data_IF_048854067175
#
_entry.id   IF_048854067175
#
_cell.length_a   1.000
_cell.length_b   1.000
_cell.length_c   1.000
_cell.angle_alpha   90.00
_cell.angle_beta   90.00
_cell.angle_gamma   90.00
#
_symmetry.space_group_name_H-M   'P 1'
#
loop_
_entity.id
_entity.type
_entity.pdbx_description
1 polymer ?
#
# COMPACT_ATOMS: atom_id res chain seq x y z
N UNK A 1 15.88 62.47 18.51
CA UNK A 1 16.20 62.38 17.31
C UNK A 1 16.29 60.66 16.72
N UNK A 2 15.53 60.27 15.89
CA UNK A 2 15.08 60.00 14.60
C UNK A 2 13.65 59.48 14.34
N UNK A 3 13.00 60.44 13.99
CA UNK A 3 11.55 59.70 13.92
C UNK A 3 11.76 58.68 12.57
N UNK A 4 10.80 57.94 12.63
CA UNK A 4 10.00 57.26 11.03
C UNK A 4 8.51 57.55 11.74
N UNK A 5 8.07 57.94 10.10
CA UNK A 5 6.43 58.22 10.11
C UNK A 5 5.54 56.68 10.03
N UNK A 6 4.36 57.05 9.99
CA UNK A 6 3.69 56.04 9.61
C UNK A 6 3.14 56.15 8.03
N UNK A 7 2.80 55.17 7.19
CA UNK A 7 2.05 55.07 6.09
C UNK A 7 3.06 54.57 4.84
N UNK A 8 2.45 53.61 4.74
CA UNK A 8 1.81 52.73 3.28
C UNK A 8 2.00 51.09 3.57
N UNK A 9 0.73 50.79 4.59
CA UNK A 9 0.00 49.32 4.31
C UNK A 9 -1.29 49.79 2.78
N UNK A 10 -0.69 48.85 1.74
CA UNK A 10 -1.51 49.70 0.44
C UNK A 10 -2.61 48.91 0.55
N UNK A 11 -3.72 48.91 0.31
CA UNK A 11 -5.47 48.41 0.25
C UNK A 11 -5.63 47.79 -1.16
N UNK A 12 -4.22 47.45 -1.80
CA UNK A 12 -4.36 46.75 -2.99
C UNK A 12 -4.24 44.76 -2.81
N UNK A 13 -3.32 44.98 -2.02
CA UNK A 13 -3.03 43.39 -1.03
C UNK A 13 -4.49 42.79 -0.39
N UNK A 14 -5.16 43.29 0.18
CA UNK A 14 -6.11 42.98 0.78
C UNK A 14 -6.85 42.33 -0.50
N UNK A 15 -7.84 43.02 -1.10
CA UNK A 15 -8.46 43.12 -2.43
C UNK A 15 -8.06 41.98 -3.60
N UNK A 16 -6.69 41.89 -3.70
CA UNK A 16 -6.36 40.21 -4.47
C UNK A 16 -6.30 39.68 -3.80
N UNK A 17 -6.35 39.30 -2.61
CA UNK A 17 -6.85 37.98 -1.89
C UNK A 17 -7.85 37.60 -1.79
N UNK A 18 -9.00 38.21 -1.93
CA UNK A 18 -10.69 38.09 -1.50
C UNK A 18 -11.24 37.44 -2.59
N UNK A 19 -10.77 37.36 -3.65
CA UNK A 19 -11.44 36.65 -5.32
C UNK A 19 -10.79 35.08 -4.56
N UNK A 20 -9.32 35.10 -4.24
CA UNK A 20 -8.66 34.04 -3.93
C UNK A 20 -9.13 32.87 -2.68
N UNK A 21 -9.49 33.74 -1.53
CA UNK A 21 -9.97 33.28 -0.41
C UNK A 21 -11.77 32.83 -0.34
N UNK A 22 -12.24 33.83 -1.70
CA UNK A 22 -13.39 33.16 -1.47
C UNK A 22 -13.58 31.93 -2.69
N UNK A 23 -12.44 31.87 -3.68
CA UNK A 23 -12.93 30.54 -4.17
C UNK A 23 -11.92 28.94 -3.67
N UNK A 24 -11.07 29.71 -2.73
CA UNK A 24 -10.73 29.16 -1.61
C UNK A 24 -12.05 28.22 -0.59
N UNK A 25 -13.04 29.02 -0.36
CA UNK A 25 -13.71 28.77 0.70
C UNK A 25 -15.06 28.31 -0.13
N UNK A 26 -15.00 28.54 -1.84
CA UNK A 26 -15.80 27.22 -2.32
C UNK A 26 -15.70 26.10 -2.86
N UNK A 27 -14.28 26.11 -3.26
CA UNK A 27 -13.47 24.56 -3.79
C UNK A 27 -13.07 23.81 -2.36
N UNK A 28 -12.13 24.91 -1.18
CA UNK A 28 -12.06 24.52 -0.24
C UNK A 28 -12.86 23.22 1.11
N UNK A 29 -14.19 23.91 1.44
CA UNK A 29 -15.05 23.31 2.10
C UNK A 29 -15.79 22.44 1.52
N UNK A 30 -15.72 21.00 1.34
CA UNK A 30 -16.35 19.94 1.03
C UNK A 30 -17.53 19.91 1.79
N UNK A 31 -18.64 20.80 1.34
CA UNK A 31 -20.11 20.78 2.04
C UNK A 31 -20.62 19.47 1.56
N UNK A 32 -20.02 18.36 1.31
CA UNK A 32 -20.96 17.00 0.86
C UNK A 32 -21.40 16.26 1.85
N UNK A 33 -22.43 16.12 1.98
CA UNK A 33 -23.36 15.03 2.84
C UNK A 33 -23.11 13.62 1.93
N UNK A 34 -22.07 12.72 3.19
CA UNK A 34 -21.56 11.41 2.84
C UNK A 34 -22.13 10.62 3.49
N UNK A 35 -22.78 9.73 3.23
CA UNK A 35 -23.88 9.07 3.69
C UNK A 35 -23.13 7.50 3.67
N UNK A 36 -22.70 6.47 4.91
CA UNK A 36 -22.01 5.80 5.06
C UNK A 36 -22.50 4.67 5.40
N UNK A 37 -22.90 4.09 5.29
CA UNK A 37 -23.91 2.68 6.02
C UNK A 37 -23.21 1.54 5.93
N UNK A 38 -23.21 0.89 7.26
CA UNK A 38 -22.62 -0.19 7.57
C UNK A 38 -23.21 -1.21 8.07
N UNK A 39 -22.98 -2.29 8.14
CA UNK A 39 -23.65 -3.54 8.66
C UNK A 39 -22.72 -4.54 9.23
N UNK A 40 -22.20 -5.12 10.06
CA UNK A 40 -21.95 -6.04 10.71
C UNK A 40 -22.41 -7.17 11.23
N UNK A 41 -22.53 -8.43 10.90
CA UNK A 41 -22.96 -9.48 11.51
C UNK A 41 -21.97 -11.15 12.21
N UNK A 42 -22.17 -10.96 12.99
CA UNK A 42 -21.09 -12.91 13.38
C UNK A 42 -22.41 -13.86 13.65
N UNK A 43 -22.50 -14.50 13.27
CA UNK A 43 -23.18 -15.95 13.51
C UNK A 43 -22.36 -17.12 14.32
N UNK A 44 -22.40 -17.14 15.27
CA UNK A 44 -22.10 -18.09 16.03
C UNK A 44 -22.50 -19.82 15.51
N UNK A 45 -22.02 -20.49 14.49
CA UNK A 45 -22.12 -21.42 14.62
C UNK A 45 -21.94 -22.74 15.53
N UNK A 46 -20.61 -22.95 15.73
CA UNK A 46 -20.87 -23.77 17.33
C UNK A 46 -20.07 -22.71 18.26
N UNK A 47 -19.78 -23.15 19.43
CA UNK A 47 -18.99 -22.15 20.36
C UNK A 47 -17.42 -22.43 20.30
N UNK A 48 -16.92 -22.90 19.20
CA UNK A 48 -15.76 -22.69 18.89
C UNK A 48 -15.21 -22.15 17.07
N UNK A 49 -16.60 -21.57 16.33
CA UNK A 49 -16.92 -21.08 14.90
C UNK A 49 -17.53 -20.27 14.67
N UNK A 50 -17.09 -19.76 14.08
CA UNK A 50 -18.09 -18.08 13.81
C UNK A 50 -17.75 -17.87 12.16
N UNK A 51 -19.30 -17.36 11.54
CA UNK A 51 -19.04 -16.54 10.38
C UNK A 51 -19.34 -15.41 10.90
N UNK A 52 -18.43 -14.50 9.58
CA UNK A 52 -18.75 -12.96 9.81
C UNK A 52 -19.16 -12.01 8.51
N UNK A 53 -20.03 -11.61 8.48
CA UNK A 53 -20.25 -10.82 7.16
C UNK A 53 -20.29 -9.18 7.67
N UNK A 54 -19.65 -8.73 6.78
CA UNK A 54 -19.47 -6.97 6.77
C UNK A 54 -19.84 -6.47 5.45
N UNK A 55 -20.45 -5.68 5.58
CA UNK A 55 -20.74 -4.71 4.59
C UNK A 55 -20.36 -3.06 4.91
N UNK A 56 -19.95 -2.30 4.51
CA UNK A 56 -19.72 -1.07 4.78
C UNK A 56 -19.13 -0.32 3.41
N UNK A 57 -19.75 0.92 3.58
CA UNK A 57 -19.30 2.15 2.42
C UNK A 57 -18.27 2.98 3.66
N UNK A 58 -17.39 3.12 2.52
CA UNK A 58 -15.93 4.19 3.37
C UNK A 58 -15.59 5.33 2.01
N UNK A 59 -14.84 6.41 2.50
CA UNK A 59 -14.29 7.05 1.51
C UNK A 59 -13.08 7.27 2.10
N UNK A 60 -12.25 7.77 0.86
CA UNK A 60 -10.70 8.44 1.12
C UNK A 60 -10.65 9.92 0.11
N UNK A 61 -10.72 11.07 1.15
CA UNK A 61 -10.26 11.94 0.28
C UNK A 61 -9.23 12.41 0.14
N UNK A 62 -8.67 13.42 -0.82
CA UNK A 62 -7.49 13.77 -1.51
C UNK A 62 -6.96 14.42 -0.35
N UNK A 63 -5.51 13.72 -0.58
CA UNK A 63 -4.69 15.03 0.81
C UNK A 63 -4.50 16.41 0.29
N UNK A 64 -4.46 17.26 0.84
CA UNK A 64 -4.02 18.31 0.27
C UNK A 64 -2.67 18.37 -0.93
N UNK A 65 -1.67 17.88 -0.25
CA UNK A 65 -0.37 17.88 -1.53
C UNK A 65 -0.84 16.93 -2.55
N UNK A 66 -1.85 16.17 -2.76
CA UNK A 66 -2.87 15.75 -4.08
C UNK A 66 -3.41 16.91 -4.48
N UNK A 67 -4.03 17.59 -4.19
CA UNK A 67 -4.75 18.98 -4.66
C UNK A 67 -3.96 19.90 -5.10
N UNK A 68 -2.92 19.75 -4.01
CA UNK A 68 -2.44 21.44 -4.35
C UNK A 68 -1.45 21.94 -6.10
N UNK A 69 -2.43 22.80 -6.53
CA UNK A 69 -1.33 22.46 -8.16
C UNK A 69 -0.48 23.04 -8.07
N UNK A 70 0.53 23.40 -7.09
CA UNK A 70 2.26 23.58 -6.97
C UNK A 70 2.65 22.79 -7.62
N UNK A 71 4.49 22.43 -8.46
CA UNK A 71 5.45 22.28 -8.83
C UNK A 71 6.37 21.91 -7.65
N UNK A 72 6.82 20.65 -6.98
CA UNK A 72 8.03 20.69 -6.37
C UNK A 72 8.70 19.57 -7.09
N UNK A 73 10.47 19.55 -7.00
CA UNK A 73 10.94 18.85 -7.34
C UNK A 73 11.38 17.61 -6.00
N UNK A 74 11.70 16.64 -7.25
CA UNK A 74 11.83 15.01 -6.54
C UNK A 74 13.42 14.73 -6.60
N UNK A 75 14.49 15.19 -6.38
CA UNK A 75 15.78 14.97 -6.63
C UNK A 75 15.99 13.10 -7.09
N UNK A 76 15.39 12.51 -6.17
CA UNK A 76 15.50 10.96 -6.89
C UNK A 76 14.02 10.75 -7.63
N UNK A 77 14.88 10.55 -8.33
CA UNK A 77 14.31 9.93 -9.81
C UNK A 77 14.06 10.89 -10.78
N UNK A 78 14.49 12.21 -10.80
CA UNK A 78 14.30 13.70 -11.20
C UNK A 78 13.07 13.55 -11.95
N UNK A 79 11.79 13.77 -10.97
CA UNK A 79 10.61 13.93 -11.23
C UNK A 79 9.94 15.51 -10.28
N UNK A 80 8.98 16.20 -11.18
CA UNK A 80 8.46 17.19 -10.77
C UNK A 80 6.98 16.66 -10.60
N UNK A 81 6.64 16.95 -9.00
CA UNK A 81 5.78 16.36 -8.26
C UNK A 81 4.45 17.47 -8.30
N UNK A 82 3.22 17.23 -8.58
CA UNK A 82 2.28 18.00 -8.64
C UNK A 82 0.82 17.61 -8.58
N UNK A 83 -0.11 18.28 -7.65
CA UNK A 83 -1.38 18.08 -7.63
C UNK A 83 -2.05 18.53 -8.18
N UNK A 84 -3.12 18.10 -8.36
CA UNK A 84 -4.62 18.28 -9.44
C UNK A 84 -5.66 18.62 -8.35
N UNK A 85 -6.12 19.63 -8.73
CA UNK A 85 -7.54 20.23 -7.74
C UNK A 85 -8.47 19.92 -8.31
N UNK A 86 -8.56 19.39 -9.05
CA UNK A 86 -10.20 18.68 -10.15
C UNK A 86 -9.76 17.10 -9.39
N UNK A 87 -9.50 16.57 -8.64
CA UNK A 87 -9.50 15.14 -7.80
C UNK A 87 -10.86 15.23 -6.83
N UNK A 88 -11.63 13.95 -7.23
CA UNK A 88 -12.99 13.63 -6.19
C UNK A 88 -12.37 12.64 -5.02
N UNK A 89 -13.14 12.91 -4.07
CA UNK A 89 -13.05 11.75 -3.46
C UNK A 89 -13.07 10.56 -3.89
N UNK A 90 -12.68 9.03 -3.18
CA UNK A 90 -12.91 7.66 -3.57
C UNK A 90 -14.12 7.34 -2.42
N UNK A 91 -14.89 6.73 -2.89
CA UNK A 91 -16.12 5.80 -2.29
C UNK A 91 -15.42 4.87 -2.59
N UNK A 92 -15.76 3.91 -1.50
CA UNK A 92 -15.14 2.16 -1.43
C UNK A 92 -16.22 1.33 -0.79
N UNK A 93 -17.20 0.97 -1.66
CA UNK A 93 -18.25 -0.20 -1.28
C UNK A 93 -17.47 -1.67 -0.78
N UNK A 94 -17.03 -2.02 0.50
CA UNK A 94 -16.52 -3.46 0.88
C UNK A 94 -17.64 -4.16 1.31
N UNK A 95 -17.34 -5.42 0.96
CA UNK A 95 -18.04 -6.57 1.16
C UNK A 95 -16.67 -7.34 1.77
N UNK A 96 -17.40 -8.60 3.42
CA UNK A 96 -16.14 -9.34 3.45
C UNK A 96 -17.38 -10.21 3.84
N UNK A 97 -16.95 -11.67 3.74
CA UNK A 97 -16.95 -12.75 4.29
C UNK A 97 -16.24 -13.62 4.72
N UNK A 98 -16.31 -14.07 5.97
CA UNK A 98 -15.11 -14.93 7.04
C UNK A 98 -15.56 -15.90 7.89
N UNK A 99 -14.76 -17.26 7.66
CA UNK A 99 -15.27 -18.48 8.64
C UNK A 99 -13.80 -18.70 9.36
N UNK A 100 -14.12 -18.63 10.54
CA UNK A 100 -12.76 -18.45 11.64
C UNK A 100 -13.84 -19.91 12.21
N UNK A 101 -12.53 -20.88 13.23
CA UNK A 101 -12.57 -22.06 13.82
C UNK A 101 -11.47 -21.32 14.85
N UNK A 102 -12.13 -21.40 16.02
CA UNK A 102 -10.63 -21.84 17.48
C UNK A 102 -10.82 -23.02 17.98
N UNK A 103 -9.53 -24.16 17.31
CA UNK A 103 -9.65 -25.36 17.49
C UNK A 103 -9.10 -25.47 19.60
N UNK A 104 -8.20 -24.41 19.66
CA UNK A 104 -7.91 -24.68 20.68
C UNK A 104 -7.68 -23.16 21.48
N UNK A 105 -9.04 -22.51 22.02
CA UNK A 105 -9.11 -21.43 22.70
C UNK A 105 -7.80 -20.75 23.94
N UNK A 106 -7.21 -21.79 24.38
CA UNK A 106 -6.22 -21.89 25.54
C UNK A 106 -4.75 -21.70 25.11
N UNK A 107 -4.50 -22.25 23.67
CA UNK A 107 -3.30 -21.84 23.03
C UNK A 107 -3.58 -20.37 21.82
N UNK A 108 -4.54 -20.16 21.86
CA UNK A 108 -5.25 -19.05 20.79
C UNK A 108 -4.69 -19.50 19.23
N UNK A 109 -5.08 -20.91 18.72
CA UNK A 109 -5.03 -21.65 17.67
C UNK A 109 -6.36 -20.97 16.87
N UNK A 110 -6.20 -20.82 15.62
CA UNK A 110 -6.92 -20.42 14.47
C UNK A 110 -6.65 -20.42 13.61
N UNK A 111 -7.93 -21.02 12.82
CA UNK A 111 -8.04 -21.21 11.23
C UNK A 111 -8.73 -20.33 10.69
N UNK A 112 -8.41 -19.28 9.45
CA UNK A 112 -9.84 -18.63 9.30
C UNK A 112 -9.44 -18.90 7.29
N UNK A 113 -10.88 -18.80 7.00
CA UNK A 113 -11.01 -18.78 5.40
C UNK A 113 -11.85 -17.03 5.44
N UNK A 114 -11.07 -16.01 4.75
CA UNK A 114 -11.91 -15.00 4.12
C UNK A 114 -11.54 -14.82 2.79
N UNK A 115 -13.18 -14.16 1.92
CA UNK A 115 -13.39 -13.81 0.63
C UNK A 115 -13.84 -12.01 1.44
N UNK A 116 -13.65 -11.13 0.32
CA UNK A 116 -13.56 -9.96 0.16
C UNK A 116 -14.00 -9.61 -1.44
N UNK A 117 -14.31 -8.54 -1.39
CA UNK A 117 -14.73 -7.64 -2.34
C UNK A 117 -14.92 -6.21 -2.17
N UNK A 118 -14.28 -5.69 -3.12
CA UNK A 118 -14.02 -3.69 -3.38
C UNK A 118 -14.50 -2.98 -4.87
N UNK A 119 -15.43 -2.27 -4.29
CA UNK A 119 -15.59 -1.55 -5.40
C UNK A 119 -15.15 -0.16 -5.40
N UNK A 120 -14.38 0.53 -5.94
CA UNK A 120 -13.93 1.85 -5.80
C UNK A 120 -14.45 3.01 -7.09
N UNK A 121 -15.21 3.80 -6.62
CA UNK A 121 -15.73 4.58 -7.39
C UNK A 121 -14.75 6.12 -7.30
N UNK A 122 -14.36 6.53 -8.41
CA UNK A 122 -13.17 7.96 -8.38
C UNK A 122 -12.33 7.24 -7.86
N UNK A 123 -11.31 6.05 -7.70
CA UNK A 123 -9.97 5.69 -7.16
C UNK A 123 -9.37 6.70 -7.41
N UNK A 124 -7.85 7.30 -6.35
CA UNK A 124 -7.45 8.26 -6.48
C UNK A 124 -6.10 7.74 -6.91
N UNK A 125 -5.03 7.46 -7.83
CA UNK A 125 -3.96 6.99 -8.58
C UNK A 125 -2.97 7.86 -8.64
N UNK A 126 -1.60 7.44 -8.63
CA UNK A 126 -0.60 8.28 -8.77
C UNK A 126 0.07 8.04 -10.44
N UNK A 127 -0.12 9.02 -11.24
CA UNK A 127 0.72 9.07 -12.66
C UNK A 127 1.35 9.81 -13.37
N UNK A 128 2.44 9.51 -14.28
CA UNK A 128 3.58 10.26 -14.84
C UNK A 128 3.00 10.68 -16.16
N UNK A 129 2.86 12.11 -16.57
CA UNK A 129 2.89 12.71 -17.81
C UNK A 129 3.92 13.29 -18.11
N UNK A 130 4.38 12.97 -19.73
CA UNK A 130 5.51 14.32 -19.86
C UNK A 130 4.94 15.53 -20.34
N UNK A 131 5.72 16.74 -19.68
CA UNK A 131 5.18 18.28 -20.17
C UNK A 131 6.26 18.82 -20.98
N UNK A 132 6.62 19.91 -21.82
CA UNK A 132 6.86 20.59 -21.96
C UNK A 132 7.54 20.01 -23.22
N UNK A 133 8.44 21.01 -24.24
CA UNK A 133 9.53 20.75 -25.08
C UNK A 133 10.82 19.63 -24.49
N UNK A 134 10.92 19.94 -23.30
CA UNK A 134 11.73 19.44 -22.51
C UNK A 134 11.90 18.12 -21.96
N UNK A 135 10.73 17.37 -22.32
CA UNK A 135 9.97 15.63 -21.87
C UNK A 135 10.28 15.61 -20.37
N UNK A 136 9.76 16.62 -19.34
CA UNK A 136 9.91 16.93 -17.94
C UNK A 136 8.59 15.67 -17.69
N UNK A 137 9.14 14.61 -16.74
CA UNK A 137 8.48 13.77 -16.18
C UNK A 137 8.02 14.00 -15.00
N UNK A 138 6.67 14.45 -15.14
CA UNK A 138 5.63 15.28 -13.63
C UNK A 138 4.88 14.10 -13.51
N UNK A 139 5.35 13.80 -12.46
CA UNK A 139 4.32 12.63 -10.82
C UNK A 139 2.74 13.70 -10.59
N UNK A 140 1.59 13.47 -11.36
CA UNK A 140 0.80 13.64 -10.98
C UNK A 140 -0.70 12.76 -10.60
N UNK A 141 -1.53 13.10 -10.25
CA UNK A 141 -2.89 12.37 -9.78
C UNK A 141 -4.01 12.42 -10.08
N UNK A 142 -5.10 11.15 -10.53
CA UNK A 142 -6.01 11.21 -11.42
C UNK A 142 -6.80 10.41 -10.46
N UNK A 143 -8.61 9.93 -11.08
CA UNK A 143 -9.47 9.49 -10.53
C UNK A 143 -9.47 8.50 -11.54
N UNK A 144 -9.57 7.36 -11.41
CA UNK A 144 -9.97 5.95 -12.39
C UNK A 144 -11.58 5.83 -11.26
N UNK A 145 -12.87 5.04 -12.33
CA UNK A 145 -13.28 4.73 -12.11
C UNK A 145 -14.41 3.72 -13.53
N UNK A 146 -14.42 2.58 -13.02
CA UNK A 146 -14.60 2.08 -11.90
C UNK A 146 -13.47 1.32 -11.67
N UNK A 147 -12.76 0.68 -10.55
CA UNK A 147 -11.96 0.05 -9.95
C UNK A 147 -12.08 -1.24 -8.99
N UNK A 148 -11.99 -1.90 -8.83
CA UNK A 148 -12.57 -3.66 -8.15
C UNK A 148 -11.02 -4.11 -7.81
N UNK A 149 -11.56 -4.45 -6.69
CA UNK A 149 -10.45 -5.53 -6.12
C UNK A 149 -11.64 -6.65 -5.36
N UNK A 150 -10.80 -7.83 -5.86
CA UNK A 150 -11.60 -9.54 -5.13
C UNK A 150 -10.27 -9.73 -4.35
N UNK A 151 -10.46 -10.64 -3.23
CA UNK A 151 -9.61 -11.41 -2.68
C UNK A 151 -9.80 -12.51 -1.16
N UNK A 152 -8.93 -13.55 -1.61
CA UNK A 152 -9.22 -14.87 -0.91
C UNK A 152 -7.90 -15.22 0.26
N UNK A 153 -8.48 -14.46 1.46
CA UNK A 153 -7.23 -14.65 2.63
C UNK A 153 -7.85 -16.23 3.46
N UNK A 154 -6.31 -16.65 3.92
CA UNK A 154 -6.36 -18.02 4.71
C UNK A 154 -5.27 -17.64 5.76
N UNK A 155 -5.59 -17.67 6.82
CA UNK A 155 -4.72 -17.46 8.38
C UNK A 155 -4.58 -18.92 8.62
N UNK A 156 -3.21 -19.35 10.02
CA UNK A 156 -3.35 -20.55 10.26
C UNK A 156 -2.50 -20.11 11.32
N UNK A 157 -2.80 -20.30 12.66
CA UNK A 157 -2.02 -20.02 14.13
C UNK A 157 -2.07 -21.30 14.76
N UNK A 158 -0.97 -21.76 15.20
CA UNK A 158 -1.20 -23.60 15.77
C UNK A 158 0.30 -23.42 16.88
N UNK A 159 0.16 -23.75 18.08
CA UNK A 159 0.57 -24.50 18.66
C UNK A 159 1.42 -25.64 18.08
N UNK A 160 2.96 -25.53 18.38
CA UNK A 160 3.39 -27.17 17.91
C UNK A 160 3.87 -28.46 18.56
N UNK A 161 3.16 -28.04 19.83
CA UNK A 161 3.09 -29.30 20.45
C UNK A 161 2.62 -30.73 20.26
N UNK A 162 1.49 -30.51 19.53
CA UNK A 162 1.52 -31.63 18.65
C UNK A 162 2.24 -32.56 18.06
N UNK A 163 3.07 -32.20 17.87
CA UNK A 163 4.34 -32.91 16.56
C UNK A 163 5.09 -33.44 17.56
N UNK A 164 5.14 -32.69 18.98
CA UNK A 164 6.69 -33.17 20.01
C UNK A 164 6.46 -32.28 20.73
N UNK A 165 6.78 -33.05 22.28
CA UNK A 165 6.57 -32.32 23.74
C UNK A 165 7.43 -31.28 24.06
N UNK A 166 8.59 -31.44 22.95
CA UNK A 166 9.93 -30.19 22.65
C UNK A 166 9.61 -29.13 22.75
N UNK A 167 8.28 -29.09 21.34
CA UNK A 167 7.79 -28.27 20.73
C UNK A 167 6.80 -26.99 21.73
N UNK A 168 6.38 -27.47 22.60
CA UNK A 168 5.34 -26.81 23.56
C UNK A 168 5.42 -25.35 23.72
N UNK A 169 6.40 -24.47 23.92
CA UNK A 169 6.51 -23.55 23.83
C UNK A 169 6.98 -22.59 22.27
N UNK A 170 6.55 -23.73 21.65
CA UNK A 170 6.61 -23.32 19.76
C UNK A 170 5.16 -22.67 19.46
N UNK A 171 5.17 -21.90 19.03
CA UNK A 171 4.09 -20.87 17.87
C UNK A 171 4.22 -20.69 16.94
N UNK A 172 3.15 -21.25 15.54
CA UNK A 172 3.66 -20.63 14.05
C UNK A 172 2.11 -20.23 13.83
N UNK A 173 2.45 -19.31 12.94
CA UNK A 173 1.20 -19.21 12.29
C UNK A 173 1.62 -18.48 10.36
N UNK A 174 0.74 -18.54 9.95
CA UNK A 174 0.93 -18.25 8.56
C UNK A 174 0.01 -17.46 7.88
N UNK A 175 0.12 -16.03 7.44
CA UNK A 175 -1.53 -15.89 6.66
C UNK A 175 -1.12 -15.57 5.07
N UNK A 176 -1.87 -15.73 4.07
CA UNK A 176 -1.93 -15.53 2.61
C UNK A 176 -2.81 -14.87 2.12
N UNK A 177 -2.76 -13.73 1.75
CA UNK A 177 -3.58 -13.22 0.55
C UNK A 177 -3.60 -13.54 -1.13
N UNK A 178 -4.64 -14.11 -2.01
CA UNK A 178 -4.45 -13.93 -3.58
C UNK A 178 -5.58 -12.78 -3.50
N UNK A 179 -5.32 -11.43 -4.38
CA UNK A 179 -5.57 -10.60 -4.65
C UNK A 179 -6.00 -10.23 -6.47
N UNK A 180 -6.92 -10.49 -7.22
CA UNK A 180 -7.20 -9.73 -8.36
C UNK A 180 -7.80 -8.63 -8.64
N UNK A 181 -7.39 -7.31 -9.00
CA UNK A 181 -7.46 -6.43 -9.29
C UNK A 181 -7.66 -5.74 -10.76
N UNK A 182 -8.80 -5.04 -10.74
CA UNK A 182 -8.93 -4.65 -12.29
C UNK A 182 -9.08 -3.07 -11.85
N UNK A 183 -9.27 -1.62 -12.57
CA UNK A 183 -9.36 -0.65 -13.12
C UNK A 183 -9.79 -0.37 -14.51
N UNK A 184 -10.78 0.68 -14.56
CA UNK A 184 -10.60 1.09 -16.12
C UNK A 184 -10.35 2.15 -16.72
N UNK A 185 -9.65 2.30 -17.55
CA UNK A 185 -8.78 3.35 -18.20
C UNK A 185 -9.92 4.58 -18.23
N UNK A 186 -9.30 5.92 -17.42
CA UNK A 186 -10.37 6.86 -18.05
C UNK A 186 -10.02 7.35 -20.12
N UNK A 187 -11.11 7.97 -20.41
CA UNK A 187 -10.55 8.06 -21.73
C UNK A 187 -9.54 9.05 -22.09
N UNK A 188 -8.92 9.77 -21.03
CA UNK A 188 -7.87 10.80 -21.75
C UNK A 188 -6.81 9.77 -21.57
N UNK A 189 -6.56 8.89 -20.58
CA UNK A 189 -5.19 8.15 -20.67
C UNK A 189 -5.79 6.86 -21.99
N UNK A 190 -6.72 6.24 -22.10
CA UNK A 190 -7.28 5.81 -23.42
C UNK A 190 -6.92 5.97 -24.93
N UNK A 191 -7.28 7.18 -24.64
CA UNK A 191 -6.94 7.83 -26.21
C UNK A 191 -5.39 7.72 -26.24
N UNK A 192 -4.70 8.54 -24.96
CA UNK A 192 -3.45 8.77 -25.30
C UNK A 192 -2.46 7.41 -25.31
N UNK A 193 -3.02 6.58 -24.80
CA UNK A 193 -2.70 5.24 -25.36
C UNK A 193 -2.71 4.54 -26.94
N UNK A 194 -3.93 4.36 -27.03
CA UNK A 194 -3.98 4.24 -28.62
C UNK A 194 -3.53 5.43 -29.84
N UNK A 195 -3.40 6.89 -29.61
CA UNK A 195 -2.37 7.52 -29.78
C UNK A 195 -0.78 6.66 -30.00
N UNK A 196 -0.43 6.82 -29.16
CA UNK A 196 1.16 6.12 -29.20
C UNK A 196 0.92 4.84 -29.36
N UNK A 197 0.28 4.08 -29.62
CA UNK A 197 0.52 2.56 -29.80
C UNK A 197 0.40 3.18 -31.34
N UNK A 198 -0.52 3.54 -31.86
CA UNK A 198 -0.67 3.78 -33.46
C UNK A 198 0.41 4.83 -34.35
N UNK A 199 0.71 5.72 -32.85
CA UNK A 199 2.35 6.30 -33.90
C UNK A 199 3.70 4.97 -34.25
N UNK A 200 3.35 4.49 -33.51
CA UNK A 200 4.50 3.55 -34.23
C UNK A 200 4.05 2.04 -34.96
N UNK A 201 3.14 2.34 -35.38
CA UNK A 201 2.72 1.31 -36.64
C UNK A 201 1.76 -0.07 -35.80
N UNK A 202 1.19 0.18 -34.60
CA UNK A 202 0.45 -0.78 -34.34
C UNK A 202 -1.05 -0.83 -33.99
N UNK A 203 -2.23 -1.84 -34.00
CA UNK A 203 -3.54 -1.53 -33.77
C UNK A 203 -3.65 -1.05 -32.68
N UNK A 204 -4.82 -0.12 -32.43
CA UNK A 204 -5.63 0.51 -31.45
C UNK A 204 -6.31 -0.75 -30.34
N UNK A 205 -6.29 -2.11 -30.88
CA UNK A 205 -7.14 -3.65 -30.37
C UNK A 205 -5.64 -3.81 -29.43
N UNK A 206 -4.88 -3.83 -29.27
CA UNK A 206 -3.49 -3.95 -28.30
C UNK A 206 -4.13 -3.47 -26.88
N UNK A 207 -4.56 -2.36 -26.92
CA UNK A 207 -4.71 -1.29 -25.85
C UNK A 207 -6.35 -1.98 -25.11
N UNK A 208 -6.08 -2.94 -23.98
CA UNK A 208 -7.26 -2.76 -22.88
C UNK A 208 -7.46 -1.80 -22.48
N UNK A 209 -8.68 -1.66 -21.98
CA UNK A 209 -9.57 -0.63 -21.06
C UNK A 209 -9.31 -1.34 -20.01
N UNK A 210 -8.49 -1.95 -19.81
CA UNK A 210 -8.67 -2.43 -18.34
C UNK A 210 -7.42 -2.57 -17.81
N UNK A 211 -6.90 -2.15 -16.65
CA UNK A 211 -5.39 -2.70 -16.33
C UNK A 211 -5.63 -3.18 -14.59
N UNK A 212 -4.08 -3.47 -14.35
CA UNK A 212 -4.28 -4.02 -12.28
C UNK A 212 -4.64 -2.37 -11.70
N UNK A 213 -5.44 -1.56 -10.74
CA UNK A 213 -5.02 -1.16 -9.97
C UNK A 213 -3.79 -0.59 -9.19
N UNK A 214 -3.34 0.34 -9.78
CA UNK A 214 -2.15 1.07 -8.65
C UNK A 214 -1.87 0.65 -7.23
N UNK A 215 -0.80 0.07 -7.06
CA UNK A 215 -0.21 0.03 -5.77
C UNK A 215 -0.78 -1.65 -4.97
N UNK A 216 -1.57 -2.52 -6.50
CA UNK A 216 -2.13 -3.57 -5.66
C UNK A 216 -1.35 -4.58 -6.21
N UNK A 217 -0.68 -5.19 -5.03
CA UNK A 217 0.12 -6.82 -5.28
C UNK A 217 -1.01 -8.17 -5.70
N UNK A 218 -0.50 -9.18 -6.32
CA UNK A 218 -1.11 -10.39 -6.68
C UNK A 218 -0.95 -11.18 -5.30
N UNK A 219 -0.39 -11.00 -4.74
CA UNK A 219 -0.06 -11.48 -3.23
C UNK A 219 0.29 -11.10 -2.10
N UNK A 220 -0.02 -11.55 -1.19
CA UNK A 220 0.56 -11.09 0.22
C UNK A 220 0.54 -12.82 1.25
N UNK A 221 1.83 -12.48 1.39
CA UNK A 221 2.74 -14.45 2.29
C UNK A 221 3.31 -13.64 3.41
N UNK A 222 2.79 -14.04 4.91
CA UNK A 222 3.66 -13.89 5.89
C UNK A 222 3.39 -15.23 6.73
N UNK A 223 4.71 -15.60 7.09
CA UNK A 223 4.56 -16.40 8.08
C UNK A 223 5.24 -16.76 9.52
N UNK A 224 5.23 -16.85 10.62
CA UNK A 224 6.56 -16.55 11.84
C UNK A 224 6.30 -18.34 11.99
N UNK A 225 7.15 -17.93 12.81
CA UNK A 225 7.58 -18.63 14.37
C UNK A 225 8.02 -18.09 15.34
N UNK A 226 7.67 -18.73 16.68
CA UNK A 226 8.04 -17.62 17.83
C UNK A 226 8.55 -19.43 18.88
N UNK A 227 9.40 -18.86 19.70
CA UNK A 227 9.72 -19.88 21.21
C UNK A 227 9.85 -18.97 22.08
N UNK A 228 9.28 -19.64 23.03
CA UNK A 228 9.25 -18.52 24.18
C UNK A 228 9.37 -19.25 25.51
N UNK A 229 10.17 -19.63 26.04
CA UNK A 229 10.57 -20.65 27.45
C UNK A 229 11.07 -19.66 28.81
N UNK A 230 10.44 -20.03 29.91
CA UNK A 230 10.74 -19.32 31.12
C UNK A 230 12.15 -19.98 31.46
N UNK A 231 12.50 -21.12 31.30
CA UNK A 231 12.82 -22.26 31.67
C UNK A 231 14.27 -21.82 31.42
N UNK A 232 14.02 -22.01 29.79
CA UNK A 232 15.22 -22.09 28.69
C UNK A 232 16.36 -20.25 29.06
N UNK A 233 14.79 -19.14 29.44
CA UNK A 233 15.45 -18.25 29.00
C UNK A 233 15.33 -17.16 27.92
N UNK A 234 15.19 -17.96 26.73
CA UNK A 234 14.89 -17.68 25.44
C UNK A 234 13.51 -17.39 25.10
N UNK A 235 13.71 -16.46 23.91
CA UNK A 235 12.81 -15.43 23.17
C UNK A 235 13.12 -15.85 21.76
N UNK A 236 12.71 -16.20 21.11
CA UNK A 236 13.39 -16.66 19.70
C UNK A 236 12.18 -16.15 18.64
N UNK A 237 12.18 -15.33 17.62
CA UNK A 237 11.53 -15.05 16.84
C UNK A 237 11.21 -15.11 15.07
N UNK A 238 10.94 -16.55 14.54
CA UNK A 238 11.55 -15.99 12.98
C UNK A 238 10.44 -15.59 12.23
N UNK A 239 10.45 -14.36 11.28
CA UNK A 239 9.34 -13.93 10.62
C UNK A 239 9.64 -13.59 9.28
N UNK A 240 8.79 -14.31 8.23
CA UNK A 240 8.93 -14.56 6.76
C UNK A 240 8.04 -13.41 6.23
N UNK A 241 7.94 -12.30 5.15
CA UNK A 241 7.19 -11.50 4.54
C UNK A 241 7.28 -12.00 3.53
N UNK A 242 6.70 -11.57 2.27
CA UNK A 242 6.56 -11.33 0.87
C UNK A 242 5.09 -10.53 0.51
N UNK A 243 5.85 -9.99 -0.55
CA UNK A 243 4.68 -9.06 -1.46
C UNK A 243 4.79 -9.17 -2.78
N UNK A 244 4.12 -9.69 -3.50
CA UNK A 244 3.93 -10.17 -4.87
C UNK A 244 4.44 -8.69 -5.54
N UNK A 245 4.40 -8.68 -7.08
CA UNK A 245 4.28 -7.66 -7.79
C UNK A 245 3.23 -6.76 -8.31
N UNK A 246 3.72 -5.40 -8.01
CA UNK A 246 2.29 -4.50 -7.95
C UNK A 246 2.40 -3.49 -9.31
N UNK A 247 1.49 -2.89 -9.38
CA UNK A 247 2.03 -1.75 -10.48
C UNK A 247 2.58 -0.36 -9.98
N UNK A 248 3.75 0.15 -9.76
CA UNK A 248 4.54 0.81 -9.41
C UNK A 248 4.19 2.66 -9.92
N UNK A 249 4.20 2.59 -11.69
CA UNK A 249 4.07 3.39 -12.03
C UNK A 249 2.74 3.36 -13.61
N UNK A 250 2.12 4.26 -13.14
CA UNK A 250 1.45 4.21 -14.49
C UNK A 250 1.93 5.54 -15.76
N UNK A 251 2.67 5.26 -16.79
CA UNK A 251 3.24 5.91 -17.37
C UNK A 251 2.34 6.44 -18.52
N UNK A 252 1.77 7.43 -18.63
CA UNK A 252 0.47 8.05 -19.49
C UNK A 252 1.13 8.63 -21.00
N UNK A 253 2.34 9.31 -21.15
CA UNK A 253 2.89 9.84 -22.26
C UNK A 253 3.70 8.94 -22.83
N UNK A 254 4.32 8.26 -22.21
CA UNK A 254 5.14 7.50 -22.84
C UNK A 254 5.42 6.47 -23.81
N UNK A 255 6.02 5.70 -24.78
CA UNK A 255 5.99 4.51 -25.82
C UNK A 255 6.30 3.42 -24.72
N UNK A 256 6.93 3.75 -23.37
CA UNK A 256 6.73 2.55 -22.55
C UNK A 256 5.60 1.88 -21.52
N UNK A 257 6.09 0.79 -21.24
CA UNK A 257 4.57 0.18 -20.78
C UNK A 257 4.56 0.65 -19.42
N UNK A 258 3.36 0.12 -18.43
CA UNK A 258 3.38 0.51 -16.98
C UNK A 258 4.99 0.04 -16.22
N UNK A 259 5.15 -0.01 -15.06
CA UNK A 259 6.32 -0.02 -14.06
C UNK A 259 5.90 -1.18 -12.90
N UNK A 260 6.23 -2.15 -12.81
CA UNK A 260 5.99 -3.47 -11.64
C UNK A 260 7.29 -3.18 -11.07
N UNK A 261 6.54 -3.23 -9.65
CA UNK A 261 7.69 -3.78 -8.37
C UNK A 261 8.02 -5.54 -8.84
N UNK A 262 9.50 -6.00 -8.73
CA UNK A 262 9.31 -7.49 -8.17
C UNK A 262 9.11 -7.92 -6.89
N UNK A 263 8.98 -9.39 -6.23
CA UNK A 263 8.49 -9.79 -5.29
C UNK A 263 10.10 -9.64 -4.06
N UNK A 264 9.53 -9.54 -3.16
CA UNK A 264 10.68 -9.54 -2.38
C UNK A 264 10.66 -9.92 -1.12
N UNK A 265 10.85 -11.21 -1.01
CA UNK A 265 10.84 -11.97 0.18
C UNK A 265 12.20 -11.59 1.37
N UNK A 266 11.54 -11.35 2.89
CA UNK A 266 12.45 -10.77 3.92
C UNK A 266 12.53 -11.77 4.92
N UNK A 267 13.36 -12.59 5.35
CA UNK A 267 13.16 -13.50 6.63
C UNK A 267 14.51 -12.51 7.76
N UNK A 268 13.58 -12.60 8.37
CA UNK A 268 13.62 -12.03 9.96
C UNK A 268 14.05 -12.64 10.86
N UNK A 269 14.89 -12.68 11.96
CA UNK A 269 15.54 -13.61 13.27
C UNK A 269 15.53 -12.28 14.26
N UNK A 270 14.70 -12.55 15.36
CA UNK A 270 14.90 -11.64 16.78
C UNK A 270 14.97 -12.43 17.80
N UNK A 271 16.53 -12.78 18.23
CA UNK A 271 16.82 -13.42 19.28
C UNK A 271 16.94 -12.90 20.67
N UNK A 272 16.27 -13.56 21.65
CA UNK A 272 16.81 -12.79 23.03
C UNK A 272 17.03 -13.65 23.88
N UNK A 273 17.86 -13.75 24.91
CA UNK A 273 18.72 -14.35 26.13
C UNK A 273 18.93 -13.71 27.00
N UNK A 274 18.02 -13.85 28.15
CA UNK A 274 18.30 -13.02 29.57
C UNK A 274 18.79 -14.31 30.57
N UNK A 275 20.18 -13.66 30.39
CA UNK A 275 21.42 -14.51 30.79
C UNK A 275 21.71 -14.41 32.28
N UNK A 276 20.82 -13.27 33.02
CA UNK A 276 21.02 -12.98 34.44
C UNK A 276 19.89 -11.89 34.20
N UNK A 277 19.45 -11.84 35.90
CA UNK A 277 18.20 -11.70 36.45
C UNK A 277 17.70 -10.26 35.27
N UNK A 278 18.70 -9.11 35.65
CA UNK A 278 18.27 -7.61 34.96
C UNK A 278 19.11 -7.81 33.52
N UNK A 279 19.99 -8.83 33.08
CA UNK A 279 20.14 -8.62 31.30
C UNK A 279 19.61 -9.52 30.52
N UNK A 280 19.65 -8.83 29.80
CA UNK A 280 18.62 -9.68 28.48
C UNK A 280 20.34 -9.28 26.98
N UNK A 281 20.71 -10.61 26.87
CA UNK A 281 21.33 -10.40 25.42
C UNK A 281 20.39 -10.27 24.43
N UNK A 282 20.46 -9.44 23.50
CA UNK A 282 19.82 -9.44 22.35
C UNK A 282 20.21 -9.53 21.11
N UNK A 283 19.86 -10.17 20.07
CA UNK A 283 20.27 -10.38 18.67
C UNK A 283 19.39 -9.94 17.70
N UNK A 284 19.47 -9.37 16.51
CA UNK A 284 18.67 -9.22 15.63
C UNK A 284 18.97 -8.99 14.18
N UNK A 285 18.66 -9.99 13.26
CA UNK A 285 19.40 -9.86 11.87
C UNK A 285 17.81 -9.87 10.97
N UNK A 286 18.07 -9.01 10.55
CA UNK A 286 16.97 -8.17 9.25
C UNK A 286 17.86 -9.10 7.89
N UNK A 287 16.12 -9.12 6.90
CA UNK A 287 16.49 -9.47 5.68
C UNK A 287 17.58 -10.31 4.96
N UNK A 288 17.89 -11.56 6.00
CA UNK A 288 18.73 -12.23 5.80
C UNK A 288 18.30 -13.16 4.22
N UNK A 289 17.65 -13.41 3.19
CA UNK A 289 17.43 -13.86 2.11
C UNK A 289 18.46 -12.31 1.42
N UNK A 290 17.71 -11.31 1.90
CA UNK A 290 19.09 -10.40 0.88
C UNK A 290 18.40 -10.20 -0.75
N UNK A 291 17.00 -10.27 -1.19
CA UNK A 291 17.03 -10.14 -2.13
C UNK A 291 17.07 -8.43 -3.01
N UNK A 292 17.09 -8.35 -4.56
CA UNK A 292 17.44 -7.16 -5.11
C UNK A 292 15.71 -6.20 -4.62
N UNK A 293 15.93 -5.11 -4.65
CA UNK A 293 14.88 -4.20 -5.06
C UNK A 293 15.21 -4.14 -6.20
N UNK A 294 13.55 -4.36 -7.10
CA UNK A 294 14.00 -4.24 -8.51
C UNK A 294 12.32 -3.39 -8.94
N UNK A 295 12.86 -2.61 -9.95
CA UNK A 295 11.23 -2.19 -10.67
C UNK A 295 11.58 -2.67 -12.43
N UNK A 296 10.47 -3.01 -12.88
CA UNK A 296 10.72 -3.55 -14.59
C UNK A 296 9.67 -2.95 -15.31
N UNK A 297 9.93 -2.54 -16.28
CA UNK A 297 9.01 -2.37 -17.26
C UNK A 297 8.15 -3.79 -17.68
N UNK A 298 7.09 -3.23 -17.87
CA UNK A 298 6.17 -4.68 -18.38
C UNK A 298 6.10 -4.63 -19.80
N UNK A 299 6.73 -5.65 -20.35
CA UNK A 299 6.90 -5.60 -21.83
C UNK A 299 6.54 -7.36 -21.89
N UNK A 300 5.90 -7.28 -22.44
CA UNK A 300 5.26 -8.92 -23.17
C UNK A 300 6.64 -9.99 -23.47
N UNK A 301 7.90 -9.86 -24.09
CA UNK A 301 8.42 -10.28 -24.70
C UNK A 301 9.86 -10.27 -24.00
N UNK A 302 10.07 -9.53 -22.96
CA UNK A 302 10.77 -9.16 -22.60
C UNK A 302 11.04 -9.01 -21.18
N UNK A 303 11.40 -10.10 -19.88
CA UNK A 303 11.46 -9.87 -18.44
C UNK A 303 12.39 -9.12 -17.81
N UNK A 304 13.82 -8.54 -18.31
CA UNK A 304 14.41 -7.96 -17.90
C UNK A 304 14.83 -6.46 -18.17
N UNK A 305 14.31 -5.86 -18.77
CA UNK A 305 14.18 -4.60 -18.64
C UNK A 305 13.82 -3.70 -17.32
N UNK A 306 15.10 -3.38 -16.68
CA UNK A 306 14.79 -3.05 -15.69
C UNK A 306 14.62 -1.21 -15.17
N UNK A 307 13.60 -1.35 -14.45
CA UNK A 307 14.12 0.70 -14.49
C UNK A 307 14.64 0.39 -13.03
N UNK A 308 14.71 0.52 -12.27
CA UNK A 308 15.59 0.43 -10.91
C UNK A 308 16.12 -0.80 -10.96
N UNK A 309 16.93 -0.94 -10.14
CA UNK A 309 17.79 -2.37 -9.18
C UNK A 309 18.95 -2.10 -8.56
N UNK A 310 18.38 -2.32 -6.93
CA UNK A 310 19.40 -2.28 -5.90
C UNK A 310 19.21 -3.73 -4.75
N UNK A 311 20.41 -3.41 -3.88
CA UNK A 311 20.64 -4.14 -3.03
C UNK A 311 19.78 -2.89 -1.56
N UNK A 312 18.75 -3.46 -0.84
CA UNK A 312 18.71 -3.22 0.50
C UNK A 312 19.88 -3.54 1.41
N UNK A 313 20.12 -5.07 1.15
CA UNK A 313 21.64 -5.18 2.03
C UNK A 313 20.93 -5.95 3.46
N UNK A 314 21.76 -6.59 4.52
CA UNK A 314 21.18 -7.27 5.82
C UNK A 314 21.90 -6.23 6.91
N UNK A 315 20.70 -6.34 8.00
CA UNK A 315 21.22 -5.99 9.28
C UNK A 315 21.25 -6.43 10.22
N UNK A 316 22.34 -6.20 11.58
CA UNK A 316 22.85 -7.10 12.46
C UNK A 316 22.84 -6.23 13.24
N UNK A 317 22.15 -6.71 14.17
CA UNK A 317 22.08 -5.77 15.19
C UNK A 317 22.27 -6.38 16.63
N UNK A 318 23.55 -6.51 17.57
CA UNK A 318 23.97 -6.77 18.91
C UNK A 318 23.71 -6.33 19.93
N UNK A 319 22.99 -6.28 21.07
CA UNK A 319 22.77 -5.23 22.38
C UNK A 319 22.80 -6.17 23.61
N UNK A 320 22.85 -5.21 24.58
CA UNK A 320 22.28 -5.67 25.81
C UNK A 320 21.41 -4.65 26.62
N UNK A 321 20.27 -5.12 27.10
CA UNK A 321 19.12 -4.61 27.97
C UNK A 321 19.17 -4.82 29.24
N UNK A 322 19.64 -3.58 30.23
CA UNK A 322 19.79 -3.95 31.53
C UNK A 322 18.41 -3.49 32.28
N UNK A 323 17.39 -4.35 33.11
CA UNK A 323 16.39 -3.65 33.46
C UNK A 323 16.37 -3.23 34.94
N UNK A 324 16.64 -2.15 35.23
CA UNK A 324 16.07 -1.60 36.78
C UNK A 324 15.55 -2.08 37.52
#
# INVERSE_FOLDING_TARGET
MLHFTSDAWDDEGERNLLPILASLNDTLLLDDLDVLPSLNTVYELTDRTNLRFAYSRTLARPTFRELAPYESFLFVGDYTLRGNPSLKRTLIDNFDLRYEMYPREDANELYSISVFYKRFTNAIEQSIIEEGSSLTRVITYQNISPAQVLGVELEARKNLDFISHILKNVNAGANFTYLYSRARLPDQEYNRRVENVQAIGLSSDVVDRNRRLFGQPKYIANAYMNYRSEDTKIDLSINFNMQGNFLSFVELDTYTPNIFTYPRPSLDVNFNYKFLKNFTLQVLAVNLLNPDYALRYDFEQYDDIYYERYKVGRTFRLGVVYKL
#
